data_IF_007219484097
#
_entry.id   IF_007219484097
#
_cell.length_a   1.000
_cell.length_b   1.000
_cell.length_c   1.000
_cell.angle_alpha   90.00
_cell.angle_beta   90.00
_cell.angle_gamma   90.00
#
_symmetry.space_group_name_H-M   'P 1'
#
loop_
_entity.id
_entity.type
_entity.pdbx_description
1 polymer ?
#
# COMPACT_ATOMS: atom_id res chain seq x y z
N UNK A 1 -32.81 0.35 -21.74
CA UNK A 1 -32.33 -0.13 -20.89
C UNK A 1 -30.75 -0.46 -21.89
N UNK A 2 -30.22 -0.12 -21.36
CA UNK A 2 -28.09 -0.30 -21.87
C UNK A 2 -27.61 -1.48 -21.93
N UNK A 3 -26.61 -1.35 -22.95
CA UNK A 3 -25.92 -3.18 -23.43
C UNK A 3 -25.11 -3.13 -21.79
N UNK A 4 -24.77 -4.10 -21.63
CA UNK A 4 -23.96 -4.08 -20.46
C UNK A 4 -22.60 -4.39 -20.80
N UNK A 5 -21.73 -3.87 -20.41
CA UNK A 5 -20.08 -3.73 -20.71
C UNK A 5 -19.43 -5.25 -21.20
N UNK A 6 -19.84 -6.44 -20.42
CA UNK A 6 -19.61 -7.36 -20.55
C UNK A 6 -20.21 -8.24 -21.57
N UNK A 7 -20.94 -7.85 -22.04
CA UNK A 7 -22.03 -7.88 -23.44
C UNK A 7 -21.65 -7.64 -24.49
N UNK A 8 -20.21 -5.95 -24.41
CA UNK A 8 -19.98 -5.41 -25.42
C UNK A 8 -20.46 -4.15 -25.58
N UNK A 9 -21.42 -3.78 -24.51
CA UNK A 9 -21.67 -2.42 -24.02
C UNK A 9 -20.27 -1.70 -24.26
N UNK A 10 -20.17 -0.15 -23.67
CA UNK A 10 -19.00 0.79 -23.53
C UNK A 10 -19.03 0.48 -21.94
N UNK A 11 -17.37 0.32 -21.89
CA UNK A 11 -16.56 0.14 -20.51
C UNK A 11 -17.06 1.49 -19.31
N UNK A 12 -17.33 1.62 -18.63
CA UNK A 12 -17.10 2.70 -17.32
C UNK A 12 -15.75 3.57 -17.06
N UNK A 13 -14.94 2.17 -17.49
CA UNK A 13 -13.49 2.85 -17.05
C UNK A 13 -12.72 2.32 -18.24
N UNK A 14 -11.79 3.11 -18.69
CA UNK A 14 -11.07 2.47 -19.89
C UNK A 14 -9.80 3.11 -19.20
N UNK A 15 -9.40 3.02 -18.06
CA UNK A 15 -8.13 3.06 -17.53
C UNK A 15 -7.55 1.61 -16.70
N UNK A 16 -6.63 1.35 -16.64
CA UNK A 16 -6.41 0.17 -16.18
C UNK A 16 -6.37 0.32 -14.79
N UNK A 17 -6.33 -0.82 -13.61
CA UNK A 17 -6.38 -0.38 -12.14
C UNK A 17 -5.40 0.32 -11.60
N UNK A 18 -5.21 0.87 -10.52
CA UNK A 18 -4.07 1.48 -10.11
C UNK A 18 -3.09 -0.21 -9.73
N UNK A 19 -2.05 -0.36 -9.60
CA UNK A 19 -0.69 -1.08 -9.62
C UNK A 19 -1.15 -1.63 -7.92
N UNK A 20 -1.24 -3.14 -7.68
CA UNK A 20 -0.98 -3.11 -5.93
C UNK A 20 0.04 -4.37 -5.78
N UNK A 21 0.70 -4.41 -4.58
CA UNK A 21 0.04 -3.05 -3.61
C UNK A 21 0.99 -2.17 -4.26
N UNK A 22 0.38 -0.67 -3.71
CA UNK A 22 1.43 0.55 -3.66
C UNK A 22 2.30 0.63 -2.61
N UNK A 23 3.32 1.23 -2.99
CA UNK A 23 4.37 1.30 -2.56
C UNK A 23 6.15 1.84 -3.48
N UNK A 24 6.69 2.84 -2.47
CA UNK A 24 7.87 3.45 -3.08
C UNK A 24 9.01 3.06 -2.47
N UNK A 25 10.19 3.79 -3.05
CA UNK A 25 11.58 3.47 -2.14
C UNK A 25 11.42 3.82 -1.05
N UNK A 26 10.81 4.42 -0.26
CA UNK A 26 10.45 5.11 1.21
C UNK A 26 10.35 3.90 2.42
N UNK A 27 9.35 3.30 1.18
CA UNK A 27 8.52 1.67 2.27
C UNK A 27 9.83 1.12 2.62
N UNK A 28 10.67 0.87 1.01
CA UNK A 28 11.91 -0.24 1.28
C UNK A 28 12.91 0.37 1.94
N UNK A 29 13.39 1.67 2.17
CA UNK A 29 14.07 2.59 3.30
C UNK A 29 13.76 2.35 4.82
N UNK A 30 12.34 2.66 4.97
CA UNK A 30 11.53 2.11 6.77
C UNK A 30 12.25 0.96 6.56
N UNK A 31 11.61 -0.23 5.76
CA UNK A 31 11.68 -1.13 6.12
C UNK A 31 13.42 -2.07 6.60
N UNK A 32 13.91 -1.47 5.59
CA UNK A 32 15.67 -1.72 5.89
C UNK A 32 16.79 -1.40 6.94
N UNK A 33 15.60 -0.19 7.59
CA UNK A 33 16.24 0.91 8.96
C UNK A 33 15.85 -0.18 10.01
N UNK A 34 14.97 -0.99 9.84
CA UNK A 34 13.83 -1.39 10.65
C UNK A 34 14.92 -2.61 10.99
N UNK A 35 14.86 -3.56 9.74
CA UNK A 35 15.83 -4.84 9.66
C UNK A 35 17.37 -4.39 10.47
N UNK A 36 17.72 -3.31 9.93
CA UNK A 36 19.21 -3.34 10.46
C UNK A 36 19.23 -2.77 11.78
N UNK A 37 18.48 -2.27 12.45
CA UNK A 37 18.38 -2.41 14.20
C UNK A 37 18.33 -3.11 14.72
N UNK A 38 17.24 -4.24 14.25
CA UNK A 38 17.51 -5.80 14.94
C UNK A 38 16.27 -5.30 15.86
N UNK A 39 15.40 -4.07 16.04
CA UNK A 39 14.45 -3.97 16.68
C UNK A 39 12.89 -4.15 15.89
N UNK A 40 12.69 -5.48 15.70
CA UNK A 40 11.18 -5.81 14.96
C UNK A 40 9.99 -5.59 15.63
N UNK A 41 10.30 -6.18 17.08
CA UNK A 41 8.80 -6.04 17.92
C UNK A 41 8.44 -4.27 18.40
N UNK A 42 7.12 -4.14 18.67
CA UNK A 42 6.55 -3.44 19.08
C UNK A 42 6.76 -2.65 20.21
N UNK A 43 7.19 -3.42 21.27
CA UNK A 43 7.30 -3.10 22.88
C UNK A 43 8.82 -3.15 22.91
N UNK A 44 10.05 -2.97 21.65
CA UNK A 44 11.53 -3.05 21.76
C UNK A 44 11.68 -1.98 20.86
N UNK A 45 11.04 -1.96 20.07
CA UNK A 45 11.41 -1.21 18.24
C UNK A 45 10.30 0.25 19.02
N UNK A 46 10.76 1.38 18.09
CA UNK A 46 10.03 2.32 18.23
C UNK A 46 8.76 3.08 16.98
N UNK A 47 9.22 2.26 15.98
CA UNK A 47 8.56 2.45 14.42
C UNK A 47 6.97 2.19 14.93
N UNK A 48 5.98 1.27 15.76
CA UNK A 48 4.62 1.05 15.81
C UNK A 48 4.29 2.25 16.29
N UNK A 49 4.88 2.97 17.81
CA UNK A 49 4.51 3.74 18.54
C UNK A 49 4.82 5.18 18.07
N UNK A 50 5.69 4.92 17.17
CA UNK A 50 5.93 6.67 15.92
C UNK A 50 4.60 6.79 15.45
N UNK A 51 4.12 5.66 14.98
CA UNK A 51 2.93 5.56 14.01
C UNK A 51 1.47 5.92 14.68
N UNK A 52 1.26 5.10 15.68
CA UNK A 52 0.08 5.40 16.43
C UNK A 52 0.25 6.48 16.92
N UNK A 53 0.99 7.45 17.42
CA UNK A 53 1.21 8.98 17.98
C UNK A 53 1.00 9.37 16.36
N UNK A 54 1.29 9.51 15.38
CA UNK A 54 1.16 10.48 14.12
C UNK A 54 -0.29 10.42 13.59
N UNK A 55 -1.12 9.10 13.48
CA UNK A 55 -2.45 8.50 12.41
C UNK A 55 -3.11 7.91 13.38
#
# INVERSE_FOLDING_TARGET
>A
MGKLAINGGNKVRNKPFPRWPVWDESDCRALTDVCNSGQWWSVGGTKTKEFEEKF
#
